data_IF_006113548318
#
_entry.id   IF_006113548318
#
_cell.length_a   1.000
_cell.length_b   1.000
_cell.length_c   1.000
_cell.angle_alpha   90.00
_cell.angle_beta   90.00
_cell.angle_gamma   90.00
#
_symmetry.space_group_name_H-M   'P 1'
#
loop_
_entity.id
_entity.type
_entity.pdbx_description
1 polymer ?
#
# COMPACT_ATOMS: atom_id res chain seq x y z
N UNK A 1 -1.11 -7.47 -12.32
CA UNK A 1 -1.18 -6.40 -11.66
C UNK A 1 -2.12 -6.77 -10.56
N UNK A 2 -1.88 -6.26 -9.74
CA UNK A 2 -2.87 -6.58 -8.28
C UNK A 2 -3.56 -5.38 -8.34
N UNK A 3 -3.49 -4.23 -8.24
CA UNK A 3 -4.45 -3.13 -8.59
C UNK A 3 -3.47 -1.54 -8.75
N UNK A 4 -4.30 -0.46 -8.86
CA UNK A 4 -3.24 0.73 -8.93
C UNK A 4 -4.58 1.94 -8.72
N UNK A 5 -3.91 2.53 -7.89
CA UNK A 5 -4.89 3.75 -7.23
C UNK A 5 -4.39 5.03 -7.36
N UNK A 6 -4.72 6.31 -7.93
CA UNK A 6 -4.00 7.35 -8.35
C UNK A 6 -4.64 8.54 -6.75
N UNK A 7 -3.97 8.65 -6.05
CA UNK A 7 -3.87 9.20 -5.25
C UNK A 7 -3.19 10.72 -4.77
N UNK A 8 -3.23 11.83 -4.50
CA UNK A 8 -2.87 12.98 -4.60
C UNK A 8 -1.24 13.27 -3.85
N UNK A 9 -0.75 12.65 -2.99
CA UNK A 9 0.18 12.47 -2.12
C UNK A 9 0.87 11.20 -1.82
N UNK A 10 1.83 10.91 -1.84
CA UNK A 10 2.70 9.48 -1.45
C UNK A 10 2.47 9.36 0.02
N UNK A 11 1.44 9.71 0.72
CA UNK A 11 1.50 10.03 1.87
C UNK A 11 1.32 8.42 2.83
N UNK A 12 1.40 8.49 4.51
CA UNK A 12 0.99 7.17 5.10
C UNK A 12 -0.15 6.55 4.77
N UNK A 13 -1.20 7.59 4.68
CA UNK A 13 -2.80 7.73 5.01
C UNK A 13 -2.93 7.07 3.37
N UNK A 14 -2.48 7.12 2.55
CA UNK A 14 -3.34 6.79 1.03
C UNK A 14 -2.33 5.37 1.01
N UNK A 15 -1.47 5.18 1.64
CA UNK A 15 -0.72 3.45 1.49
C UNK A 15 -1.39 3.06 2.56
N UNK A 16 -2.04 3.42 3.71
CA UNK A 16 -2.77 2.26 4.65
C UNK A 16 -4.54 2.05 3.86
N UNK A 17 -4.55 3.41 3.24
CA UNK A 17 -6.07 3.39 2.45
C UNK A 17 -5.60 1.79 1.20
N UNK A 18 -4.04 2.05 0.42
CA UNK A 18 -4.14 1.18 -0.56
C UNK A 18 -4.37 -0.11 -0.38
N UNK A 19 -3.39 -0.41 0.87
CA UNK A 19 -3.06 -1.78 1.57
C UNK A 19 -4.79 -2.68 1.92
N UNK A 20 -5.26 -1.64 2.75
CA UNK A 20 -6.52 -1.67 2.99
C UNK A 20 -7.54 -2.44 2.19
N UNK A 21 -7.48 -1.51 1.17
CA UNK A 21 -8.26 -1.85 -0.19
C UNK A 21 -7.79 -3.08 -1.05
N UNK A 22 -6.50 -3.91 -0.76
CA UNK A 22 -6.02 -4.45 -1.12
C UNK A 22 -6.66 -5.88 -0.34
N UNK A 23 -6.55 -5.90 0.95
CA UNK A 23 -6.82 -6.93 1.72
C UNK A 23 -8.60 -7.13 1.56
N UNK A 24 -9.27 -6.28 1.65
CA UNK A 24 -10.71 -6.11 1.06
C UNK A 24 -10.88 -7.26 -0.16
N UNK A 25 -10.23 -7.07 -0.79
CA UNK A 25 -10.28 -7.77 -1.87
C UNK A 25 -9.37 -9.53 -1.84
N UNK A 26 -9.16 -9.79 -0.62
CA UNK A 26 -9.14 -10.99 -0.35
C UNK A 26 -7.09 -11.07 -0.19
N UNK A 27 -6.61 -10.34 -0.16
CA UNK A 27 -5.27 -10.31 -0.42
C UNK A 27 -4.66 -10.39 0.85
N UNK A 28 -4.06 -11.67 1.16
CA UNK A 28 -3.50 -12.18 2.46
C UNK A 28 -2.27 -12.68 2.09
N UNK A 29 -1.16 -13.39 3.42
CA UNK A 29 -0.24 -13.84 2.89
C UNK A 29 1.06 -13.08 1.97
N UNK A 30 1.20 -12.04 2.75
CA UNK A 30 1.79 -10.99 1.91
C UNK A 30 3.56 -11.42 2.50
N UNK A 31 4.54 -11.54 2.16
CA UNK A 31 5.74 -12.06 2.63
C UNK A 31 6.85 -10.77 2.49
N UNK A 32 6.59 -10.23 1.25
CA UNK A 32 7.42 -9.49 0.63
C UNK A 32 7.01 -8.05 0.13
N UNK A 33 6.97 -6.81 0.32
CA UNK A 33 6.62 -5.60 0.18
C UNK A 33 7.82 -4.91 -0.42
N UNK A 34 8.16 -4.33 -1.87
CA UNK A 34 9.08 -3.87 -2.47
C UNK A 34 9.03 -2.46 -2.69
N UNK A 35 9.71 -1.42 -2.02
CA UNK A 35 9.24 0.03 -2.88
C UNK A 35 10.63 1.14 -3.03
N UNK A 36 10.51 2.00 -3.89
CA UNK A 36 11.60 2.75 -4.27
C UNK A 36 11.71 3.93 -2.68
N UNK A 37 12.43 4.11 -2.13
CA UNK A 37 12.37 4.76 -0.46
C UNK A 37 11.49 5.70 -0.68
N UNK A 38 10.23 5.78 -0.33
CA UNK A 38 9.23 6.26 0.22
C UNK A 38 9.08 6.18 2.15
N UNK A 39 9.68 6.97 2.48
CA UNK A 39 9.46 6.43 4.35
C UNK A 39 7.88 6.58 4.78
N UNK A 40 7.15 6.90 3.88
CA UNK A 40 5.27 6.77 3.91
C UNK A 40 5.06 5.55 4.01
N UNK A 41 5.55 4.28 3.12
CA UNK A 41 5.04 2.83 3.17
C UNK A 41 5.59 2.10 4.68
N UNK A 42 7.01 2.60 4.83
CA UNK A 42 7.18 1.61 5.88
C UNK A 42 6.59 2.67 7.58
N UNK A 43 5.94 3.57 7.56
CA UNK A 43 5.19 3.53 8.40
C UNK A 43 4.05 3.21 8.28
N UNK A 44 3.17 2.82 6.91
CA UNK A 44 1.75 2.43 7.00
C UNK A 44 1.61 0.85 6.76
N UNK A 45 2.77 -0.06 6.94
CA UNK A 45 2.38 -1.39 7.39
C UNK A 45 2.06 -1.55 8.69
#
# INVERSE_FOLDING_TARGET
MLGLMLESSESESSWRAFFAWLKQRGLSGVDIVVSDRHGGLVKAL
#
